data_IF_368369229517
#
_entry.id   IF_368369229517
#
_cell.length_a   1.000
_cell.length_b   1.000
_cell.length_c   1.000
_cell.angle_alpha   90.00
_cell.angle_beta   90.00
_cell.angle_gamma   90.00
#
_symmetry.space_group_name_H-M   'P 1'
#
loop_
_entity.id
_entity.type
_entity.pdbx_description
1 polymer ?
#
# COMPACT_ATOMS: atom_id res chain seq x y z
N UNK A 1 45.38 -4.44 49.42
CA UNK A 1 45.54 -5.63 49.14
C UNK A 1 43.48 -5.77 48.35
N UNK A 2 43.20 -5.75 47.05
CA UNK A 2 42.54 -4.96 46.14
C UNK A 2 40.59 -5.97 46.71
N UNK A 3 39.84 -5.42 46.56
CA UNK A 3 38.77 -5.60 45.78
C UNK A 3 38.01 -4.28 45.35
N UNK A 4 37.91 -4.98 43.89
CA UNK A 4 37.86 -5.60 42.59
C UNK A 4 36.12 -4.93 42.14
N UNK A 5 36.53 -4.08 41.27
CA UNK A 5 35.34 -3.09 39.91
C UNK A 5 34.78 -4.70 39.49
N UNK A 6 34.09 -4.81 39.57
CA UNK A 6 33.30 -5.99 38.40
C UNK A 6 32.57 -5.32 37.35
N UNK A 7 33.68 -4.33 36.62
CA UNK A 7 32.77 -5.04 35.07
C UNK A 7 31.14 -5.09 34.86
N UNK A 8 30.63 -4.20 34.72
CA UNK A 8 29.37 -4.13 33.74
C UNK A 8 30.38 -4.37 32.33
N UNK A 9 30.39 -5.46 31.86
CA UNK A 9 30.80 -6.36 30.60
C UNK A 9 29.77 -5.69 29.75
N UNK A 10 30.41 -5.03 28.88
CA UNK A 10 29.24 -4.53 27.88
C UNK A 10 27.70 -5.03 27.33
N UNK A 11 26.76 -4.72 27.40
CA UNK A 11 25.75 -4.95 26.58
C UNK A 11 26.34 -5.02 25.07
N UNK A 12 26.33 -6.26 24.15
CA UNK A 12 26.50 -6.22 22.93
C UNK A 12 26.03 -5.01 21.68
N UNK A 13 26.70 -3.80 21.83
CA UNK A 13 26.11 -2.48 21.51
C UNK A 13 26.15 -2.99 19.68
N UNK A 14 24.03 -2.64 19.70
CA UNK A 14 23.78 -3.00 18.59
C UNK A 14 24.05 -2.07 17.56
N UNK A 15 25.66 -2.21 17.10
CA UNK A 15 26.51 -1.23 16.25
C UNK A 15 26.02 -0.93 14.74
N UNK A 16 25.33 -2.44 14.29
CA UNK A 16 24.64 -2.19 13.28
C UNK A 16 23.58 -1.69 12.46
N UNK A 17 22.68 -1.24 13.36
CA UNK A 17 21.42 -0.68 12.73
C UNK A 17 20.33 -1.72 11.58
N UNK A 18 20.97 -2.71 11.53
CA UNK A 18 20.45 -3.70 10.08
C UNK A 18 19.11 -4.06 10.92
N UNK A 19 19.45 -4.69 12.48
CA UNK A 19 18.04 -5.15 12.70
C UNK A 19 16.89 -4.77 13.12
N UNK A 20 16.40 -3.11 13.30
CA UNK A 20 15.92 -2.38 12.97
C UNK A 20 15.23 -2.34 11.61
N UNK A 21 15.70 -2.44 10.90
CA UNK A 21 15.82 -2.09 9.30
C UNK A 21 14.68 -3.60 8.77
N UNK A 22 15.52 -4.53 9.26
CA UNK A 22 14.52 -6.07 9.06
C UNK A 22 13.41 -5.93 9.04
N UNK A 23 13.32 -5.83 10.54
CA UNK A 23 11.91 -6.09 11.62
C UNK A 23 11.00 -4.80 11.08
N UNK A 24 11.33 -4.10 10.70
CA UNK A 24 10.46 -2.65 9.77
C UNK A 24 10.04 -3.32 8.76
N UNK A 25 11.20 -3.55 7.62
CA UNK A 25 10.32 -4.66 5.91
C UNK A 25 9.23 -5.48 6.26
N UNK A 26 9.94 -6.41 7.40
CA UNK A 26 9.01 -7.82 7.56
C UNK A 26 7.59 -7.07 7.86
N UNK A 27 7.36 -6.24 8.56
CA UNK A 27 5.90 -5.98 8.54
C UNK A 27 5.29 -5.09 7.45
N UNK A 28 5.78 -4.65 7.02
CA UNK A 28 5.79 -3.49 5.99
C UNK A 28 4.96 -4.44 4.80
N UNK A 29 6.01 -5.68 4.83
CA UNK A 29 5.38 -7.12 3.34
C UNK A 29 4.17 -7.36 4.16
N UNK A 30 4.05 -7.99 5.23
CA UNK A 30 2.95 -8.69 6.20
C UNK A 30 1.78 -8.08 6.05
N UNK A 31 1.91 -6.35 6.28
CA UNK A 31 0.69 -5.60 5.83
C UNK A 31 0.65 -5.48 4.47
N UNK A 32 1.29 -5.53 3.95
CA UNK A 32 1.42 -5.16 2.19
C UNK A 32 0.18 -6.56 1.71
N UNK A 33 0.79 -7.73 2.14
CA UNK A 33 0.00 -8.65 1.86
C UNK A 33 -0.83 -9.48 1.89
N UNK A 34 -1.26 -8.60 3.41
CA UNK A 34 -2.94 -9.23 3.74
C UNK A 34 -3.85 -7.96 3.25
N UNK A 35 -3.23 -6.85 2.83
CA UNK A 35 -4.35 -5.94 2.06
C UNK A 35 -4.19 -5.97 0.88
N UNK A 36 -3.63 -6.89 -0.08
CA UNK A 36 -3.60 -6.91 -1.67
C UNK A 36 -4.58 -7.51 -2.26
N UNK A 37 -5.03 -6.41 -3.02
CA UNK A 37 -6.49 -6.87 -4.15
C UNK A 37 -6.04 -7.78 -5.45
N UNK A 38 -4.76 -8.32 -5.19
CA UNK A 38 -4.13 -8.92 -6.54
C UNK A 38 -5.35 -9.56 -7.11
N UNK A 39 -6.03 -9.85 -8.14
CA UNK A 39 -6.65 -10.48 -8.98
C UNK A 39 -8.33 -10.52 -8.74
N UNK A 40 -8.19 -9.88 -7.62
CA UNK A 40 -9.84 -8.73 -6.91
C UNK A 40 -10.62 -7.86 -8.31
N UNK A 41 -11.66 -7.82 -8.52
CA UNK A 41 -12.70 -6.97 -8.75
C UNK A 41 -13.72 -5.98 -8.28
N UNK A 42 -13.02 -4.48 -8.35
CA UNK A 42 -14.12 -3.98 -7.26
C UNK A 42 -14.70 -2.98 -8.29
N UNK A 43 -15.74 -3.00 -7.95
CA UNK A 43 -16.87 -1.89 -8.41
C UNK A 43 -17.01 -0.59 -7.37
N UNK A 44 -16.94 0.71 -8.17
CA UNK A 44 -16.76 2.00 -7.40
C UNK A 44 -17.99 2.81 -8.37
N UNK A 45 -19.04 3.09 -7.65
CA UNK A 45 -19.91 4.00 -7.98
C UNK A 45 -19.72 5.55 -7.55
N UNK A 46 -19.74 6.10 -8.37
CA UNK A 46 -19.04 7.65 -8.24
C UNK A 46 -17.97 7.89 -8.35
N UNK A 47 -17.17 6.90 -9.29
CA UNK A 47 -15.53 6.58 -9.37
C UNK A 47 -15.19 7.94 -10.13
N UNK A 48 -15.83 9.09 -11.00
CA UNK A 48 -15.01 9.85 -11.89
C UNK A 48 -14.82 11.32 -11.10
N UNK A 49 -14.88 11.19 -9.75
CA UNK A 49 -14.47 12.69 -8.94
C UNK A 49 -14.27 12.26 -7.28
N UNK A 50 -13.74 13.17 -6.33
CA UNK A 50 -14.04 13.01 -4.90
C UNK A 50 -13.38 11.98 -4.50
N UNK A 51 -14.25 11.33 -3.48
CA UNK A 51 -13.99 10.37 -2.64
C UNK A 51 -13.80 8.90 -3.61
N UNK A 52 -14.92 8.72 -4.42
CA UNK A 52 -15.25 7.62 -5.38
C UNK A 52 -13.91 7.35 -6.38
N UNK A 53 -12.88 8.76 -6.54
CA UNK A 53 -12.23 8.54 -7.54
C UNK A 53 -11.40 8.09 -6.73
N UNK A 54 -11.24 8.69 -5.34
CA UNK A 54 -9.53 8.49 -4.51
C UNK A 54 -9.74 6.77 -3.97
N UNK A 55 -10.76 6.47 -3.93
CA UNK A 55 -11.30 5.27 -3.58
C UNK A 55 -11.23 4.25 -4.98
N UNK A 56 -10.89 4.49 -6.15
CA UNK A 56 -10.37 3.86 -7.44
C UNK A 56 -8.99 3.85 -7.82
N UNK A 57 -8.85 4.12 -7.46
CA UNK A 57 -7.18 4.76 -7.30
C UNK A 57 -6.20 3.77 -6.55
N UNK A 58 -7.18 3.81 -5.15
CA UNK A 58 -6.32 2.76 -4.03
C UNK A 58 -6.57 1.61 -4.25
N UNK A 59 -7.63 1.29 -4.35
CA UNK A 59 -8.24 -0.15 -4.61
C UNK A 59 -7.12 -0.86 -6.06
N UNK A 60 -6.80 0.75 -7.33
CA UNK A 60 -6.08 -0.07 -8.52
C UNK A 60 -4.65 -0.55 -7.53
N UNK A 61 -3.91 0.63 -7.20
CA UNK A 61 -2.59 0.64 -6.59
C UNK A 61 -2.28 -0.95 -5.29
N UNK A 62 -3.36 -1.32 -4.93
CA UNK A 62 -3.31 -2.55 -4.40
C UNK A 62 -3.78 -3.49 -4.95
N UNK A 63 -3.58 -3.64 -6.66
CA UNK A 63 -3.82 -4.52 -7.34
C UNK A 63 -5.33 -4.93 -7.97
N UNK A 64 -6.22 -4.48 -7.37
CA UNK A 64 -7.29 -5.17 -7.64
C UNK A 64 -7.93 -4.11 -9.62
N UNK A 65 -8.87 -4.91 -10.33
CA UNK A 65 -9.15 -4.18 -11.59
C UNK A 65 -10.23 -3.43 -11.12
N UNK A 66 -10.65 -2.59 -11.63
CA UNK A 66 -11.96 -1.71 -10.98
C UNK A 66 -12.63 -1.06 -11.87
N UNK A 67 -14.17 -1.53 -11.87
CA UNK A 67 -15.40 -1.49 -12.63
C UNK A 67 -15.78 0.54 -12.30
N UNK A 68 -15.73 1.38 -13.05
CA UNK A 68 -16.68 2.59 -13.03
C UNK A 68 -17.42 3.50 -13.52
N UNK A 69 -18.58 3.24 -12.46
CA UNK A 69 -19.80 4.05 -12.70
C UNK A 69 -20.04 5.33 -11.91
N UNK A 70 -20.05 5.95 -13.02
CA UNK A 70 -20.51 7.58 -13.25
C UNK A 70 -21.18 8.18 -14.14
N UNK A 71 -22.17 9.60 -13.89
CA UNK A 71 -22.84 10.02 -14.79
C UNK A 71 -22.47 10.54 -15.65
N UNK A 72 -21.13 12.15 -14.97
CA UNK A 72 -20.21 12.67 -16.37
C UNK A 72 -19.15 11.61 -16.91
N UNK A 73 -19.30 11.90 -18.35
CA UNK A 73 -18.14 10.51 -19.19
C UNK A 73 -16.79 11.09 -19.19
N UNK A 74 -16.41 12.43 -19.31
CA UNK A 74 -14.97 12.71 -19.11
C UNK A 74 -14.24 12.15 -17.52
N UNK A 75 -14.65 12.78 -16.83
CA UNK A 75 -14.30 12.43 -15.71
C UNK A 75 -14.11 11.37 -14.95
N UNK A 76 -14.75 10.42 -15.42
CA UNK A 76 -14.74 8.98 -15.32
C UNK A 76 -13.37 8.02 -16.46
N UNK A 77 -13.23 8.63 -17.46
CA UNK A 77 -12.67 8.32 -18.48
C UNK A 77 -11.10 8.72 -18.30
N UNK A 78 -10.98 9.57 -17.61
CA UNK A 78 -9.62 10.30 -16.66
C UNK A 78 -9.12 9.66 -15.39
N UNK A 79 -10.77 9.26 -14.63
CA UNK A 79 -9.84 8.21 -13.49
C UNK A 79 -9.71 6.83 -14.11
N UNK A 80 -10.48 6.29 -15.51
CA UNK A 80 -9.93 4.95 -16.15
C UNK A 80 -8.57 4.74 -16.19
N UNK A 81 -8.01 5.85 -16.98
CA UNK A 81 -6.66 5.93 -17.39
C UNK A 81 -5.89 5.80 -16.17
N UNK A 82 -6.19 6.93 -14.85
CA UNK A 82 -4.91 6.60 -13.89
C UNK A 82 -5.43 5.29 -13.15
N UNK A 83 -6.33 4.62 -13.40
CA UNK A 83 -6.41 3.36 -12.54
C UNK A 83 -5.39 2.14 -13.81
N UNK A 84 -5.58 2.46 -15.12
CA UNK A 84 -4.84 1.79 -16.25
C UNK A 84 -3.32 2.09 -15.80
N UNK A 85 -2.61 3.32 -15.32
CA UNK A 85 -1.43 3.42 -14.67
C UNK A 85 -0.83 2.56 -13.56
N UNK A 86 -1.79 2.11 -12.92
CA UNK A 86 -1.40 1.36 -12.05
C UNK A 86 -1.30 -0.47 -12.43
N UNK A 87 -1.36 -0.54 -14.08
CA UNK A 87 -1.49 -1.62 -14.70
C UNK A 87 -2.55 -2.80 -14.23
N UNK A 88 -3.61 -2.58 -13.62
CA UNK A 88 -5.11 -2.44 -13.52
C UNK A 88 -6.43 -2.19 -14.71
N UNK A 89 -7.10 -3.13 -14.72
CA UNK A 89 -8.12 -3.09 -15.99
C UNK A 89 -9.05 -2.00 -15.68
N UNK A 90 -9.33 -0.91 -16.33
CA UNK A 90 -10.74 -0.11 -15.90
C UNK A 90 -12.16 0.33 -16.80
N UNK A 91 -12.87 -1.09 -16.66
CA UNK A 91 -14.40 -1.15 -17.45
C UNK A 91 -14.72 0.28 -16.86
N UNK A 92 -15.14 1.43 -17.85
CA UNK A 92 -15.77 2.37 -17.56
C UNK A 92 -17.31 2.14 -18.34
N UNK A 93 -18.52 2.22 -17.41
CA UNK A 93 -19.89 2.29 -18.30
C UNK A 93 -20.63 3.69 -17.41
N UNK A 94 -21.61 4.17 -18.69
CA UNK A 94 -22.43 5.33 -17.99
C UNK A 94 -23.48 4.95 -18.28
#
# INVERSE_FOLDING_TARGET
MSAGESEWSGRPRDEDGRGASEATERIRKTVNDRFSLAGKVAVVTGGGTGIGRASALALAEYGADVVLAARPPEPLAATAREVEDFGQRAPARW
#
